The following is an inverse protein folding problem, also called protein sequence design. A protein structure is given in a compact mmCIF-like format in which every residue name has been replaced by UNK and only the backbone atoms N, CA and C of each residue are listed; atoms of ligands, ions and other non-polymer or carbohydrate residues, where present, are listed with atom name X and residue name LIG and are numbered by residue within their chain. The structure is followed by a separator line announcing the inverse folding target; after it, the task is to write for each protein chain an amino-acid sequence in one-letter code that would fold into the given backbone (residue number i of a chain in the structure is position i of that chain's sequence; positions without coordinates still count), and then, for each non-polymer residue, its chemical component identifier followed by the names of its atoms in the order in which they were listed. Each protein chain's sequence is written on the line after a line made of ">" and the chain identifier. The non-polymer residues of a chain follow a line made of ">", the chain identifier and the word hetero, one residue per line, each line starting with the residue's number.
data_IF_989831028526
#
_entry.id   IF_989831028526
#
_cell.length_a   1.000
_cell.length_b   1.000
_cell.length_c   1.000
_cell.angle_alpha   90.00
_cell.angle_beta   90.00
_cell.angle_gamma   90.00
#
_symmetry.space_group_name_H-M   'P 1'
#
loop_
_entity.id
_entity.type
_entity.pdbx_description
1 polymer ?
#
# COMPACT_ATOMS: atom_id res chain seq x y z
N UNK A 1 1.96 -5.28 -8.66
CA UNK A 1 2.83 -5.83 -9.71
C UNK A 1 3.86 -6.46 -9.89
N UNK A 2 4.24 -7.61 -10.59
CA UNK A 2 5.68 -7.95 -10.56
C UNK A 2 6.57 -7.36 -11.15
N UNK A 3 7.90 -7.07 -9.97
CA UNK A 3 8.78 -6.25 -10.84
C UNK A 3 10.24 -7.38 -11.21
N UNK A 4 10.83 -6.88 -12.21
CA UNK A 4 12.12 -7.76 -12.12
C UNK A 4 13.36 -6.56 -12.71
N UNK A 5 14.15 -6.89 -11.23
CA UNK A 5 14.91 -5.77 -11.29
C UNK A 5 16.13 -5.47 -12.06
N UNK A 6 16.49 -7.27 -12.58
CA UNK A 6 17.88 -7.34 -13.77
C UNK A 6 17.17 -6.95 -15.19
N UNK A 7 16.01 -6.53 -15.63
CA UNK A 7 15.40 -5.84 -16.83
C UNK A 7 16.32 -4.59 -17.17
N UNK A 8 16.69 -4.27 -18.31
CA UNK A 8 16.20 -3.28 -18.28
C UNK A 8 15.18 -2.22 -18.00
N UNK A 9 15.37 -0.89 -17.97
CA UNK A 9 14.80 0.22 -17.04
C UNK A 9 13.30 -0.20 -17.72
N UNK A 10 13.04 -0.04 -18.76
CA UNK A 10 11.63 0.01 -19.67
C UNK A 10 10.81 -1.44 -19.44
N UNK A 11 11.93 -2.69 -19.48
CA UNK A 11 11.18 -3.62 -18.87
C UNK A 11 11.11 -4.08 -17.77
N UNK A 12 11.39 -3.22 -16.87
CA UNK A 12 11.42 -4.27 -15.09
C UNK A 12 9.98 -4.46 -14.50
N UNK A 13 8.68 -4.24 -15.09
CA UNK A 13 7.32 -4.40 -15.09
C UNK A 13 7.14 -5.48 -15.87
N UNK A 14 7.70 -5.78 -16.95
CA UNK A 14 7.67 -7.25 -17.78
C UNK A 14 8.31 -8.22 -16.89
N UNK A 15 8.16 -8.85 -16.37
CA UNK A 15 8.17 -9.72 -15.17
C UNK A 15 7.86 -11.41 -15.77
N UNK A 16 8.61 -12.53 -16.42
CA UNK A 16 8.35 -13.61 -16.57
C UNK A 16 7.65 -14.37 -15.45
N UNK A 17 7.79 -13.76 -14.37
CA UNK A 17 7.20 -14.71 -13.27
C UNK A 17 5.86 -14.64 -12.37
N UNK A 18 5.23 -14.74 -12.06
CA UNK A 18 3.63 -14.68 -11.28
C UNK A 18 3.96 -15.60 -9.88
N UNK A 19 3.07 -14.73 -8.62
CA UNK A 19 3.34 -15.44 -7.67
C UNK A 19 1.99 -16.63 -7.66
N UNK A 20 1.88 -17.68 -7.22
CA UNK A 20 0.80 -18.41 -6.74
C UNK A 20 -0.25 -17.64 -5.85
N UNK A 21 -1.76 -18.60 -6.67
CA UNK A 21 -2.40 -17.95 -5.50
C UNK A 21 -2.54 -17.56 -4.13
N UNK A 22 -1.75 -18.86 -3.54
CA UNK A 22 -1.20 -19.22 -2.09
C UNK A 22 -0.24 -17.60 -1.65
N UNK A 23 0.33 -17.53 -2.30
CA UNK A 23 1.87 -16.49 -2.30
C UNK A 23 1.20 -15.19 -2.42
N UNK A 24 0.26 -15.02 -3.32
CA UNK A 24 -0.82 -13.70 -3.41
C UNK A 24 -1.76 -13.24 -2.41
N UNK A 25 -2.14 -14.06 -2.21
CA UNK A 25 -3.21 -14.38 -0.36
C UNK A 25 -2.28 -13.51 0.45
N UNK A 26 -1.15 -14.70 0.56
CA UNK A 26 -0.20 -14.14 1.85
C UNK A 26 0.78 -12.71 1.43
N UNK A 27 0.73 -12.55 0.12
CA UNK A 27 1.16 -10.77 0.34
C UNK A 27 0.25 -9.92 0.51
N UNK A 28 -0.95 -10.09 0.82
CA UNK A 28 -1.94 -9.37 0.44
C UNK A 28 -2.73 -9.07 2.00
N UNK A 29 -2.37 -10.58 2.48
CA UNK A 29 -2.47 -10.38 3.93
C UNK A 29 -1.33 -9.74 4.82
N UNK A 30 -0.14 -9.64 4.35
CA UNK A 30 1.28 -8.88 5.22
C UNK A 30 0.75 -7.09 4.62
N UNK A 31 0.98 -6.97 3.66
CA UNK A 31 0.25 -5.61 3.03
C UNK A 31 -1.15 -5.09 3.68
N UNK A 32 -2.14 -5.46 3.79
CA UNK A 32 -3.10 -5.09 4.80
C UNK A 32 -2.82 -5.33 6.34
N UNK A 33 -2.02 -6.14 7.08
CA UNK A 33 -1.30 -6.25 8.36
C UNK A 33 -0.77 -4.75 8.30
N UNK A 34 0.46 -4.51 7.59
CA UNK A 34 1.60 -3.25 7.97
C UNK A 34 0.57 -2.18 7.49
N UNK A 35 -0.27 -1.65 7.05
CA UNK A 35 -1.40 -0.76 6.66
C UNK A 35 -1.92 -0.45 7.77
N UNK A 36 -2.92 -1.16 7.95
CA UNK A 36 -4.00 -1.71 9.43
C UNK A 36 -2.80 -1.11 10.84
N UNK A 37 -1.49 -1.73 10.98
CA UNK A 37 -0.80 -1.40 11.59
C UNK A 37 0.12 -0.04 11.86
N UNK A 38 0.43 0.66 10.60
CA UNK A 38 0.72 1.79 10.24
C UNK A 38 -0.06 3.08 10.47
N UNK A 39 -1.51 2.72 10.21
CA UNK A 39 -2.78 3.85 10.25
C UNK A 39 -2.42 4.36 8.57
N UNK A 40 -2.40 3.67 8.00
CA UNK A 40 -1.88 3.83 6.12
C UNK A 40 -3.57 3.74 5.70
N UNK A 41 -3.92 4.84 5.20
CA UNK A 41 -5.36 4.97 4.33
C UNK A 41 -4.82 4.81 3.41
N UNK A 42 -3.57 5.10 2.59
CA UNK A 42 -3.18 5.16 1.33
C UNK A 42 -1.83 5.02 1.11
N UNK A 43 -1.34 3.71 1.07
CA UNK A 43 -0.41 3.34 0.59
C UNK A 43 0.64 2.58 -0.67
N UNK A 44 1.72 2.53 -0.50
CA UNK A 44 2.39 1.75 -1.77
C UNK A 44 2.91 0.42 -0.90
N UNK A 45 3.39 -0.72 -1.49
CA UNK A 45 4.09 -1.52 -0.53
C UNK A 45 4.50 -2.60 -1.49
N UNK A 46 6.32 -3.01 -1.48
CA UNK A 46 6.64 -3.34 -1.74
C UNK A 46 7.67 -4.42 -1.34
N UNK A 47 7.15 -5.74 -1.71
CA UNK A 47 7.31 -7.47 -1.02
C UNK A 47 8.54 -7.87 -2.14
N UNK A 48 10.06 -8.23 -1.22
CA UNK A 48 10.63 -9.07 -2.14
C UNK A 48 10.50 -10.83 -1.91
N UNK A 49 10.73 -11.96 -2.85
CA UNK A 49 10.42 -13.20 -1.82
C UNK A 49 11.79 -13.88 -2.18
N UNK A 50 12.26 -14.47 -1.28
CA UNK A 50 12.99 -14.95 -0.80
C UNK A 50 13.50 -15.95 -0.78
N UNK A 51 13.87 -17.42 -1.28
CA UNK A 51 13.34 -18.54 -0.43
C UNK A 51 12.07 -18.96 -0.40
N UNK A 52 11.14 -18.48 -0.77
CA UNK A 52 9.66 -18.27 -0.68
C UNK A 52 9.12 -17.57 0.83
N UNK A 53 9.72 -16.66 1.26
CA UNK A 53 9.61 -16.07 2.58
C UNK A 53 9.76 -14.13 1.66
N UNK A 54 8.06 -13.55 1.73
CA UNK A 54 8.19 -12.07 1.46
C UNK A 54 8.77 -11.31 2.58
N UNK A 55 9.41 -10.51 1.75
CA UNK A 55 10.02 -9.51 2.94
C UNK A 55 9.16 -8.21 2.26
N UNK A 56 8.64 -7.09 3.19
CA UNK A 56 8.92 -6.10 3.23
C UNK A 56 9.83 -4.77 3.16
N UNK A 57 10.28 -4.61 1.81
CA UNK A 57 11.43 -3.65 1.70
C UNK A 57 11.42 -2.25 1.20
N UNK A 58 9.91 -1.88 0.81
CA UNK A 58 9.19 -0.32 1.02
C UNK A 58 7.96 -0.63 1.23
N UNK A 59 7.62 -0.04 2.19
CA UNK A 59 6.19 0.10 3.01
C UNK A 59 5.79 1.87 3.67
N UNK A 60 6.38 2.53 3.70
CA UNK A 60 6.50 3.72 4.04
C UNK A 60 6.38 4.73 2.86
N UNK A 61 5.44 4.68 1.86
CA UNK A 61 5.15 5.59 1.11
C UNK A 61 3.65 5.84 1.10
N UNK A 62 3.00 6.78 1.96
CA UNK A 62 1.71 7.11 1.67
C UNK A 62 1.54 8.16 0.96
N UNK A 63 2.40 8.51 -0.03
CA UNK A 63 2.30 9.54 -1.42
C UNK A 63 2.81 8.93 -2.35
N UNK A 64 2.24 7.72 -2.74
CA UNK A 64 3.35 7.14 -4.25
C UNK A 64 3.36 7.91 -5.01
N UNK A 65 4.24 7.74 -6.27
CA UNK A 65 4.15 7.71 -6.99
C UNK A 65 2.99 6.69 -8.28
N UNK A 66 2.48 6.94 -9.41
CA UNK A 66 1.16 6.50 -9.72
C UNK A 66 1.32 7.36 -10.94
N UNK A 67 2.60 7.40 -11.72
CA UNK A 67 2.64 7.92 -12.95
C UNK A 67 1.92 7.34 -14.15
N UNK A 68 0.98 7.27 -14.70
CA UNK A 68 0.50 6.11 -15.83
C UNK A 68 2.11 5.30 -16.91
N UNK A 69 3.22 6.07 -17.13
CA UNK A 69 4.22 5.31 -17.75
C UNK A 69 4.46 4.26 -16.83
N UNK A 70 4.65 4.38 -15.38
CA UNK A 70 4.82 3.78 -14.48
C UNK A 70 4.02 2.43 -14.16
N UNK A 71 2.77 2.69 -13.67
CA UNK A 71 1.69 1.51 -13.35
C UNK A 71 0.98 1.25 -14.29
N UNK A 72 0.71 1.92 -15.63
CA UNK A 72 0.19 1.06 -16.78
C UNK A 72 -1.02 1.66 -16.61
N UNK A 73 -1.98 2.21 -17.87
CA UNK A 73 -3.22 2.37 -17.81
C UNK A 73 -4.17 1.82 -16.85
N UNK A 74 -4.34 0.42 -16.89
CA UNK A 74 -5.36 -0.09 -15.85
C UNK A 74 -4.88 0.15 -14.12
N UNK A 75 -3.44 0.40 -13.83
CA UNK A 75 -3.90 0.31 -12.24
C UNK A 75 -3.79 2.39 -12.33
N UNK A 76 -3.45 3.13 -13.26
CA UNK A 76 -3.49 4.71 -13.41
C UNK A 76 -4.82 4.65 -12.83
N UNK A 77 -5.43 4.42 -14.10
CA UNK A 77 -6.93 5.05 -13.76
C UNK A 77 -8.07 4.11 -12.38
N UNK A 78 -7.74 2.95 -12.41
CA UNK A 78 -8.08 2.37 -10.49
C UNK A 78 -7.51 3.40 -9.53
N UNK A 79 -6.33 3.48 -9.61
CA UNK A 79 -6.09 4.34 -8.20
C UNK A 79 -6.46 5.74 -8.48
N UNK A 80 -7.16 6.59 -9.84
CA UNK A 80 -7.35 7.52 -9.36
C UNK A 80 -8.78 7.58 -9.11
N UNK A 81 -9.63 6.42 -9.68
CA UNK A 81 -10.72 6.62 -9.27
C UNK A 81 -11.57 6.25 -7.78
N UNK A 82 -10.21 5.26 -7.15
CA UNK A 82 -10.23 4.71 -5.68
C UNK A 82 -9.73 5.72 -4.99
N UNK A 83 -8.93 6.79 -5.51
CA UNK A 83 -8.55 7.87 -4.18
C UNK A 83 -9.50 9.26 -4.39
N UNK A 84 -9.73 9.24 -6.20
CA UNK A 84 -10.98 10.19 -5.70
C UNK A 84 -12.29 9.77 -4.72
N UNK A 85 -13.26 8.55 -5.13
CA UNK A 85 -13.94 8.51 -4.28
C UNK A 85 -13.83 8.19 -2.61
N UNK A 86 -12.45 8.04 -2.23
CA UNK A 86 -12.08 8.11 -1.12
C UNK A 86 -11.83 9.12 -0.02
N UNK A 87 -11.22 10.48 -1.21
CA UNK A 87 -11.48 11.31 -0.61
C UNK A 87 -12.79 12.13 -0.51
N UNK A 88 -13.93 12.16 -1.30
CA UNK A 88 -15.19 12.19 -0.91
C UNK A 88 -15.90 11.50 0.05
N UNK A 89 -15.47 10.13 0.11
CA UNK A 89 -15.85 9.77 1.65
C UNK A 89 -15.66 10.22 2.88
N UNK A 90 -14.59 10.59 2.99
CA UNK A 90 -13.41 10.81 3.88
C UNK A 90 -14.05 12.49 4.32
N UNK A 91 -14.69 13.76 2.80
CA UNK A 91 -14.80 14.39 3.29
C UNK A 91 -16.52 14.28 3.61
N UNK A 92 -17.51 13.47 3.43
CA UNK A 92 -18.90 13.14 3.72
C UNK A 92 -18.47 12.58 5.58
N UNK A 93 -17.58 11.89 5.71
CA UNK A 93 -17.63 11.16 6.51
C UNK A 93 -17.07 12.56 7.74
N UNK A 94 -16.91 13.17 7.57
CA UNK A 94 -15.71 14.30 8.76
C UNK A 94 -16.91 14.42 9.56
N UNK A 95 -16.08 15.46 10.88
CA UNK A 95 -16.82 16.03 11.73
C UNK A 95 -16.24 16.63 12.18
N UNK A 96 -16.90 17.89 12.33
CA UNK A 96 -16.57 19.68 13.09
C UNK A 96 -16.02 18.99 14.53
N UNK A 97 -14.86 19.56 14.95
CA UNK A 97 -14.58 19.54 16.25
C UNK A 97 -13.94 18.17 16.91
N UNK A 98 -13.76 17.42 15.77
CA UNK A 98 -12.95 16.00 16.21
C UNK A 98 -11.88 16.01 15.55
N UNK A 99 -10.72 14.98 16.38
CA UNK A 99 -9.74 14.53 14.96
C UNK A 99 -10.37 13.33 14.40
N UNK A 100 -9.96 13.70 12.88
CA UNK A 100 -10.52 12.79 11.74
C UNK A 100 -9.29 12.09 11.07
N UNK A 101 -7.92 12.34 11.58
CA UNK A 101 -7.24 12.11 10.98
C UNK A 101 -7.09 10.32 11.83
N UNK A 102 -6.73 9.30 10.50
CA UNK A 102 -6.91 8.06 11.23
C UNK A 102 -5.49 7.88 11.95
N UNK A 103 -4.45 7.89 11.70
CA UNK A 103 -3.28 7.79 12.30
C UNK A 103 -3.13 8.76 14.01
N UNK A 104 -4.39 9.27 13.96
CA UNK A 104 -4.32 9.80 15.38
C UNK A 104 -4.29 8.77 16.29
N UNK A 105 -4.59 7.39 16.38
CA UNK A 105 -4.73 6.17 16.78
C UNK A 105 -3.44 5.91 17.09
N UNK A 106 -2.73 5.91 15.92
CA UNK A 106 -1.26 5.29 16.21
C UNK A 106 -0.14 6.02 16.89
N UNK A 107 -0.60 7.29 16.98
CA UNK A 107 0.36 8.22 17.73
C UNK A 107 -0.05 8.37 19.15
N UNK A 108 -1.13 8.89 19.22
CA UNK A 108 -1.64 8.12 20.39
C UNK A 108 -0.90 6.95 21.13
N UNK A 109 -1.06 5.80 20.59
CA UNK A 109 -0.79 3.92 21.37
C UNK A 109 0.57 4.32 21.76
N UNK A 110 1.50 5.14 20.67
CA UNK A 110 2.83 5.03 20.86
C UNK A 110 3.02 5.69 21.57
N UNK A 111 2.61 6.96 21.74
CA UNK A 111 3.36 8.18 22.84
C UNK A 111 2.71 7.19 24.37
N UNK A 112 2.15 6.63 24.45
CA UNK A 112 0.95 6.23 25.55
C UNK A 112 2.16 4.56 26.04
N UNK A 113 3.14 4.18 24.75
CA UNK A 113 3.50 2.99 24.69
C UNK A 113 2.27 1.56 24.73
N UNK A 114 1.24 2.09 24.35
CA UNK A 114 -0.34 0.82 24.29
C UNK A 114 0.28 -0.27 23.14
N UNK A 115 -0.02 -1.04 23.21
CA UNK A 115 0.12 -2.13 22.14
C UNK A 115 -0.97 -1.55 20.62
N UNK A 116 -0.91 -1.76 19.70
CA UNK A 116 -1.73 -1.64 18.51
C UNK A 116 -2.48 -2.54 18.47
N UNK A 117 -2.02 -4.05 19.15
CA UNK A 117 -3.61 -4.87 19.25
C UNK A 117 -3.59 -5.50 20.46
#
# INVERSE_FOLDING_TARGET
>A
MSYEPRNPHHLRYVADFKPSAERLQQMTDIVLRINKYLGYDFNTVELAVRDGVPYAIDFCNPAPDADRNSVGDENFEWVVETAANYAIEKALAQKDGQDNLTWGEYVKRSSNKSPLV
#
